data_IF_675928815663
#
_entry.id   IF_675928815663
#
_cell.length_a   1.000
_cell.length_b   1.000
_cell.length_c   1.000
_cell.angle_alpha   90.00
_cell.angle_beta   90.00
_cell.angle_gamma   90.00
#
_symmetry.space_group_name_H-M   'P 1'
#
loop_
_entity.id
_entity.type
_entity.pdbx_description
1 polymer ?
#
# COMPACT_ATOMS: atom_id res chain seq x y z
N UNK A 1 -18.16 -18.95 -10.21
CA UNK A 1 -19.11 -17.97 -11.11
C UNK A 1 -19.45 -16.92 -10.42
N UNK A 2 -18.79 -15.63 -10.97
CA UNK A 2 -18.96 -14.37 -10.65
C UNK A 2 -20.47 -13.81 -11.33
N UNK A 3 -21.13 -12.78 -10.55
CA UNK A 3 -21.64 -12.02 -11.44
C UNK A 3 -21.69 -10.77 -11.00
N UNK A 4 -22.59 -9.44 -11.09
CA UNK A 4 -22.47 -8.30 -10.68
C UNK A 4 -23.23 -8.60 -9.69
N UNK A 5 -23.02 -7.23 -8.56
CA UNK A 5 -23.68 -7.62 -6.88
C UNK A 5 -22.95 -8.51 -6.34
N UNK A 6 -22.48 -9.52 -6.92
CA UNK A 6 -22.09 -10.34 -6.02
C UNK A 6 -20.71 -9.46 -5.04
N UNK A 7 -21.02 -9.74 -3.66
CA UNK A 7 -20.08 -9.45 -2.43
C UNK A 7 -18.64 -10.29 -2.56
N UNK A 8 -17.63 -9.96 -2.71
CA UNK A 8 -16.03 -10.54 -2.61
C UNK A 8 -15.58 -10.13 -1.85
N UNK A 9 -14.34 -10.75 -1.76
CA UNK A 9 -12.86 -10.67 -0.83
C UNK A 9 -12.17 -11.00 -1.82
N UNK A 10 -10.70 -10.15 -1.45
CA UNK A 10 -9.77 -10.67 -1.99
C UNK A 10 -8.84 -11.64 -0.65
N UNK A 11 -8.41 -12.32 -1.87
CA UNK A 11 -7.33 -13.25 -1.10
C UNK A 11 -6.37 -13.24 -0.91
N UNK A 12 -5.50 -12.82 -1.67
CA UNK A 12 -4.26 -12.15 -1.58
C UNK A 12 -3.58 -10.53 -1.43
N UNK A 13 -2.49 -10.29 -0.98
CA UNK A 13 -2.20 -8.95 -1.04
C UNK A 13 -1.53 -8.55 -2.18
N UNK A 14 -1.95 -7.48 -2.86
CA UNK A 14 -1.10 -6.89 -3.73
C UNK A 14 -1.23 -5.06 -3.35
N UNK A 15 -0.33 -4.73 -3.46
CA UNK A 15 -0.22 -2.93 -2.66
C UNK A 15 -0.15 -2.24 -3.58
N UNK A 16 0.16 -2.53 -5.28
CA UNK A 16 0.29 -2.06 -6.04
C UNK A 16 -1.58 -1.92 -6.43
N UNK A 17 -1.86 -2.92 -6.37
CA UNK A 17 -3.36 -3.03 -7.21
C UNK A 17 -4.45 -2.34 -5.82
N UNK A 18 -3.85 -1.85 -5.04
CA UNK A 18 -4.25 -1.36 -3.61
C UNK A 18 -5.55 -2.06 -3.29
N UNK A 19 -5.47 -3.42 -3.15
CA UNK A 19 -5.61 -4.63 -2.06
C UNK A 19 -4.91 -5.38 -1.42
N UNK A 20 -6.00 -5.46 -0.18
CA UNK A 20 -4.87 -6.65 0.80
C UNK A 20 -5.63 -7.72 0.94
N UNK A 21 -4.86 -9.15 1.28
CA UNK A 21 -5.80 -10.31 1.91
C UNK A 21 -7.01 -9.54 2.80
N UNK A 22 -8.48 -9.98 2.64
CA UNK A 22 -9.25 -9.61 3.75
C UNK A 22 -10.12 -8.55 3.08
N UNK A 23 -9.98 -7.72 1.91
CA UNK A 23 -11.13 -6.35 1.41
C UNK A 23 -11.90 -7.09 0.93
N UNK A 24 -12.85 -6.46 1.07
CA UNK A 24 -14.12 -6.98 0.97
C UNK A 24 -14.54 -5.78 -0.30
N UNK A 25 -15.45 -6.14 -1.07
CA UNK A 25 -15.83 -5.77 -2.38
C UNK A 25 -16.81 -5.99 -3.17
N UNK A 26 -17.78 -5.34 -3.99
CA UNK A 26 -18.93 -5.40 -4.76
C UNK A 26 -18.06 -5.72 -5.85
N UNK A 27 -19.09 -6.94 -7.02
CA UNK A 27 -18.33 -6.72 -8.15
C UNK A 27 -19.84 -5.48 -8.97
N UNK A 28 -18.72 -4.95 -9.46
CA UNK A 28 -19.80 -3.98 -10.15
C UNK A 28 -19.91 -3.90 -11.62
N UNK A 29 -18.85 -4.68 -12.60
CA UNK A 29 -18.94 -4.77 -13.27
C UNK A 29 -18.17 -5.40 -13.86
N UNK A 30 -18.08 -6.45 -15.48
CA UNK A 30 -17.00 -7.15 -16.10
C UNK A 30 -15.93 -6.41 -17.07
N UNK A 31 -14.61 -6.22 -17.07
CA UNK A 31 -14.13 -5.71 -18.36
C UNK A 31 -13.13 -6.63 -19.00
N UNK A 32 -12.97 -7.28 -20.37
CA UNK A 32 -12.33 -7.68 -20.89
C UNK A 32 -12.62 -9.23 -20.58
N UNK A 33 -13.83 -9.77 -20.37
CA UNK A 33 -14.01 -10.99 -19.16
C UNK A 33 -13.39 -10.82 -17.74
N UNK A 34 -12.80 -9.97 -17.32
CA UNK A 34 -12.21 -9.93 -15.71
C UNK A 34 -12.65 -9.25 -14.93
N UNK A 35 -14.10 -9.20 -13.58
CA UNK A 35 -14.26 -8.55 -12.90
C UNK A 35 -13.80 -7.49 -12.10
N UNK A 36 -14.56 -6.18 -12.21
CA UNK A 36 -13.92 -4.74 -11.72
C UNK A 36 -14.82 -4.76 -10.52
N UNK A 37 -14.11 -4.38 -9.66
CA UNK A 37 -14.91 -4.85 -7.84
C UNK A 37 -14.61 -3.12 -7.38
N UNK A 38 -15.74 -2.84 -6.62
CA UNK A 38 -16.41 -1.57 -5.60
C UNK A 38 -15.30 -2.33 -4.63
N UNK A 39 -14.75 -1.09 -3.55
CA UNK A 39 -14.14 -1.56 -2.30
C UNK A 39 -15.31 -0.94 -1.27
N UNK A 40 -15.23 -1.35 0.01
CA UNK A 40 -15.91 -0.23 0.56
C UNK A 40 -15.75 0.82 0.90
N UNK A 41 -14.67 1.72 0.24
CA UNK A 41 -14.29 2.63 1.00
C UNK A 41 -14.24 3.37 -0.79
N UNK A 42 -14.99 2.63 -1.87
CA UNK A 42 -15.47 3.36 -3.00
C UNK A 42 -14.75 2.98 -4.20
N UNK A 43 -13.44 2.75 -3.49
CA UNK A 43 -12.28 2.56 -4.54
C UNK A 43 -12.67 1.30 -5.74
N UNK A 44 -12.56 1.73 -7.33
CA UNK A 44 -12.64 0.33 -8.10
C UNK A 44 -11.36 0.26 -8.77
N UNK A 45 -11.55 -1.28 -8.42
CA UNK A 45 -10.58 -2.09 -8.88
C UNK A 45 -10.71 -3.31 -10.22
N UNK A 46 -9.80 -3.21 -11.22
CA UNK A 46 -9.94 -3.95 -12.13
C UNK A 46 -9.23 -5.56 -11.26
N UNK A 47 -9.81 -6.83 -11.48
CA UNK A 47 -8.88 -7.30 -10.59
C UNK A 47 -8.89 -8.73 -11.48
N UNK A 48 -7.05 -9.08 -11.92
CA UNK A 48 -6.41 -9.79 -12.83
C UNK A 48 -6.47 -11.48 -11.99
N UNK A 49 -6.40 -12.41 -12.83
CA UNK A 49 -5.48 -13.61 -11.89
C UNK A 49 -4.07 -13.16 -11.69
N UNK A 50 -4.27 -14.00 -10.78
CA UNK A 50 -2.78 -14.67 -9.83
C UNK A 50 -2.35 -15.99 -9.72
N UNK A 51 -0.82 -16.03 -9.59
CA UNK A 51 -0.50 -17.63 -9.22
C UNK A 51 -0.31 -17.49 -7.99
N UNK A 52 -0.58 -19.15 -7.22
CA UNK A 52 -0.03 -19.42 -6.05
C UNK A 52 0.77 -20.43 -6.27
N UNK A 53 1.98 -20.70 -6.05
CA UNK A 53 3.11 -21.72 -5.82
C UNK A 53 3.15 -22.48 -4.77
N UNK A 54 3.08 -23.78 -4.87
CA UNK A 54 3.48 -24.85 -4.19
C UNK A 54 4.72 -25.32 -4.33
N UNK A 55 5.63 -24.81 -3.12
CA UNK A 55 7.06 -25.12 -2.83
C UNK A 55 7.43 -25.87 -2.21
N UNK A 56 8.59 -27.21 -1.73
CA UNK A 56 9.07 -28.73 -1.46
C UNK A 56 10.36 -27.96 -1.38
N UNK A 57 11.15 -28.32 -0.36
CA UNK A 57 12.96 -28.06 -1.32
C UNK A 57 13.30 -27.01 -2.03
N UNK A 58 12.73 -25.50 -1.78
CA UNK A 58 13.00 -24.81 -3.02
C UNK A 58 12.79 -24.91 -4.19
N UNK A 59 12.09 -26.09 -4.81
CA UNK A 59 11.78 -25.99 -5.61
C UNK A 59 10.07 -26.08 -5.98
N UNK A 60 9.52 -25.24 -6.62
CA UNK A 60 8.09 -25.28 -7.33
C UNK A 60 7.58 -26.47 -7.69
N UNK A 61 6.54 -26.82 -7.29
CA UNK A 61 6.10 -28.33 -7.31
C UNK A 61 5.24 -28.57 -8.23
N UNK A 62 4.05 -27.04 -8.27
CA UNK A 62 2.48 -26.60 -8.84
C UNK A 62 2.36 -25.52 -8.43
N UNK A 63 2.06 -25.10 -9.81
CA UNK A 63 0.97 -23.38 -9.77
C UNK A 63 -0.07 -23.48 -9.90
N UNK A 64 -0.85 -22.76 -9.09
CA UNK A 64 -2.37 -22.37 -9.43
C UNK A 64 -2.68 -21.18 -9.75
N UNK A 65 -3.06 -20.81 -11.15
CA UNK A 65 -3.33 -19.27 -11.06
C UNK A 65 -4.99 -19.08 -11.40
N UNK A 66 -5.38 -18.15 -10.73
CA UNK A 66 -6.94 -17.85 -10.99
C UNK A 66 -7.31 -16.39 -9.88
N UNK A 67 -8.39 -15.92 -10.34
CA UNK A 67 -8.71 -14.75 -9.73
C UNK A 67 -8.80 -14.49 -8.09
N UNK A 68 -7.47 -13.60 -7.29
CA UNK A 68 -7.59 -13.23 -6.32
C UNK A 68 -8.75 -12.92 -5.46
N UNK A 69 -10.32 -14.19 -6.04
CA UNK A 69 -11.50 -13.45 -5.29
C UNK A 69 -12.35 -14.98 -4.76
N UNK A 70 -12.86 -14.77 -3.55
CA UNK A 70 -14.02 -15.36 -3.07
C UNK A 70 -15.41 -14.29 -3.06
N UNK A 71 -16.01 -15.28 -2.87
CA UNK A 71 -17.47 -14.88 -2.45
C UNK A 71 -17.43 -14.72 -1.05
N UNK A 72 -18.08 -13.73 -0.43
CA UNK A 72 -18.14 -13.04 1.05
C UNK A 72 -19.05 -12.85 1.69
N UNK A 73 -20.02 -12.98 0.84
CA UNK A 73 -21.60 -13.21 1.83
C UNK A 73 -21.65 -13.82 3.26
N UNK A 74 -21.04 -15.11 3.11
CA UNK A 74 -20.70 -15.85 4.57
C UNK A 74 -19.13 -16.10 4.41
N UNK A 75 -18.18 -16.27 5.57
CA UNK A 75 -16.88 -16.55 5.65
C UNK A 75 -17.16 -17.85 6.95
N UNK A 76 -16.50 -18.66 7.45
CA UNK A 76 -16.29 -19.44 8.27
C UNK A 76 -15.32 -18.44 9.61
N UNK A 77 -15.48 -18.78 10.84
CA UNK A 77 -14.89 -17.70 11.89
C UNK A 77 -13.68 -18.54 12.04
N UNK A 78 -13.26 -19.08 11.39
CA UNK A 78 -11.56 -19.78 11.16
C UNK A 78 -10.86 -19.20 9.81
N UNK A 79 -11.74 -18.54 8.88
CA UNK A 79 -11.43 -17.83 7.77
C UNK A 79 -11.37 -16.75 8.36
N UNK A 80 -12.41 -15.93 9.27
CA UNK A 80 -12.22 -14.49 9.54
C UNK A 80 -11.10 -14.19 10.90
N UNK A 81 -9.70 -15.23 11.26
CA UNK A 81 -9.20 -15.43 12.57
C UNK A 81 -8.14 -14.04 11.81
N UNK A 82 -7.44 -13.01 12.60
CA UNK A 82 -6.81 -11.98 11.99
C UNK A 82 -7.26 -11.33 11.12
N UNK A 83 -8.79 -10.93 10.82
CA UNK A 83 -9.24 -9.65 10.31
C UNK A 83 -9.84 -8.98 11.21
N UNK A 84 -10.34 -7.56 10.72
CA UNK A 84 -11.34 -6.92 11.32
C UNK A 84 -12.29 -6.15 10.46
N UNK A 85 -13.34 -6.57 10.73
CA UNK A 85 -14.34 -5.88 10.18
C UNK A 85 -15.62 -5.10 10.77
N UNK A 86 -16.24 -4.22 9.85
CA UNK A 86 -17.15 -3.25 10.61
C UNK A 86 -18.18 -3.73 10.66
N UNK A 87 -18.95 -4.45 10.05
CA UNK A 87 -20.26 -5.17 10.55
C UNK A 87 -20.49 -6.75 10.39
N UNK A 88 -20.61 -7.42 10.99
CA UNK A 88 -21.08 -9.04 10.71
C UNK A 88 -22.32 -9.11 11.24
N UNK A 89 -23.24 -10.32 10.63
CA UNK A 89 -23.95 -10.79 11.59
C UNK A 89 -23.27 -12.23 11.83
N UNK A 90 -23.48 -13.21 12.86
CA UNK A 90 -23.36 -14.08 13.32
C UNK A 90 -23.77 -15.09 14.00
N UNK A 91 -23.70 -16.51 13.66
CA UNK A 91 -24.33 -17.23 13.93
C UNK A 91 -23.41 -18.38 15.28
N UNK A 92 -23.50 -18.30 16.19
CA UNK A 92 -23.08 -19.21 16.88
C UNK A 92 -23.67 -20.15 17.32
N UNK A 93 -24.72 -20.86 17.12
CA UNK A 93 -25.81 -21.87 17.21
C UNK A 93 -24.74 -23.49 17.30
N UNK A 94 -23.65 -23.25 16.43
CA UNK A 94 -23.37 -24.45 15.88
C UNK A 94 -21.83 -24.00 16.36
N UNK A 95 -21.12 -23.28 17.17
CA UNK A 95 -19.94 -23.01 18.04
C UNK A 95 -19.50 -24.02 19.09
N UNK A 96 -19.12 -25.38 18.68
CA UNK A 96 -18.96 -26.40 19.60
C UNK A 96 -17.66 -25.95 20.20
N UNK A 97 -16.35 -25.72 19.72
CA UNK A 97 -15.02 -25.26 20.48
C UNK A 97 -15.06 -23.80 21.12
N UNK A 98 -14.07 -24.77 22.32
CA UNK A 98 -13.80 -23.53 23.24
C UNK A 98 -13.29 -22.01 22.69
N UNK A 99 -13.33 -21.04 22.63
CA UNK A 99 -13.31 -19.80 22.56
C UNK A 99 -13.66 -19.43 20.81
N UNK A 100 -14.15 -20.48 20.59
CA UNK A 100 -14.51 -20.01 19.22
C UNK A 100 -15.57 -18.94 18.93
N UNK A 101 -16.20 -19.14 20.18
CA UNK A 101 -17.31 -17.46 20.07
C UNK A 101 -16.81 -15.85 20.39
N UNK A 102 -15.54 -16.18 20.90
CA UNK A 102 -14.78 -14.71 21.52
C UNK A 102 -13.80 -14.79 19.77
N UNK A 103 -12.99 -15.64 18.79
CA UNK A 103 -12.92 -15.42 18.17
C UNK A 103 -13.16 -14.86 16.77
N UNK A 104 -14.60 -15.17 16.74
CA UNK A 104 -15.84 -14.52 15.98
C UNK A 104 -16.44 -13.33 16.36
N UNK A 105 -16.42 -12.62 17.23
CA UNK A 105 -16.82 -11.08 18.24
C UNK A 105 -15.83 -10.14 18.27
N UNK A 106 -14.68 -10.94 18.20
CA UNK A 106 -13.47 -10.30 18.73
C UNK A 106 -12.93 -9.46 16.97
N UNK A 107 -13.90 -10.03 15.86
CA UNK A 107 -13.83 -9.62 14.71
C UNK A 107 -14.12 -8.47 13.93
N UNK A 108 -15.39 -8.31 14.74
CA UNK A 108 -16.15 -6.63 14.56
C UNK A 108 -15.67 -5.53 15.41
N UNK A 109 -15.15 -4.64 14.83
CA UNK A 109 -14.60 -3.45 15.33
C UNK A 109 -15.76 -2.43 16.25
N UNK A 110 -17.19 -2.44 16.28
CA UNK A 110 -17.99 -1.89 17.26
C UNK A 110 -19.17 -2.94 17.27
N UNK A 111 -19.68 -2.23 18.42
CA UNK A 111 -21.39 -3.19 18.55
C UNK A 111 -22.36 -2.67 17.81
N UNK A 112 -22.11 -1.86 17.45
CA UNK A 112 -23.38 -1.21 16.40
C UNK A 112 -23.17 -1.72 14.73
N UNK A 113 -21.94 -2.68 14.78
CA UNK A 113 -22.22 -3.47 13.29
C UNK A 113 -22.54 -4.83 13.84
N UNK A 114 -22.37 -5.25 14.86
CA UNK A 114 -22.85 -6.72 15.38
C UNK A 114 -24.07 -7.22 15.72
N UNK A 115 -24.16 -8.31 14.79
CA UNK A 115 -25.67 -8.96 15.04
C UNK A 115 -25.59 -10.67 15.40
N UNK A 116 -26.14 -10.76 16.43
CA UNK A 116 -25.73 -12.18 17.01
C UNK A 116 -26.88 -12.87 16.49
N UNK A 117 -27.22 -13.95 15.83
CA UNK A 117 -28.48 -14.67 15.23
C UNK A 117 -28.80 -15.91 16.49
N UNK A 118 -27.54 -16.43 16.84
CA UNK A 118 -27.67 -17.51 17.27
C UNK A 118 -26.46 -18.09 18.61
N UNK A 119 -26.60 -18.28 19.82
CA UNK A 119 -25.34 -18.30 20.54
C UNK A 119 -25.75 -19.89 21.12
N UNK A 120 -24.76 -20.81 21.07
CA UNK A 120 -24.57 -21.83 21.84
C UNK A 120 -23.78 -21.87 23.43
N UNK A 121 -24.47 -22.04 24.28
CA UNK A 121 -24.13 -22.07 25.99
C UNK A 121 -22.52 -22.24 26.14
N UNK A 122 -21.77 -23.11 25.18
CA UNK A 122 -20.16 -23.41 25.30
C UNK A 122 -19.28 -22.12 24.42
N UNK A 123 -20.07 -21.70 23.43
CA UNK A 123 -19.62 -20.66 22.53
C UNK A 123 -18.59 -19.91 23.43
N UNK A 124 -18.89 -19.32 24.51
CA UNK A 124 -17.88 -18.14 24.67
C UNK A 124 -17.33 -19.09 26.14
N UNK A 125 -17.14 -20.07 26.44
CA UNK A 125 -16.25 -20.84 27.06
C UNK A 125 -15.10 -20.94 26.72
N UNK A 126 -14.00 -20.33 27.49
CA UNK A 126 -12.56 -21.25 27.90
C UNK A 126 -11.96 -21.96 28.20
N UNK A 127 -11.06 -22.87 27.49
CA UNK A 127 -10.81 -23.93 27.64
C UNK A 127 -10.11 -24.40 29.07
N UNK A 128 -10.51 -25.27 29.88
CA UNK A 128 -10.24 -25.15 31.44
C UNK A 128 -8.92 -25.15 31.16
N UNK A 129 -8.02 -26.48 30.62
CA UNK A 129 -6.81 -26.40 30.49
C UNK A 129 -6.18 -24.88 30.07
N UNK A 130 -6.59 -23.81 29.87
CA UNK A 130 -6.18 -22.42 28.99
C UNK A 130 -5.61 -21.73 30.33
N UNK A 131 -7.26 -21.63 31.04
CA UNK A 131 -7.38 -20.98 32.37
C UNK A 131 -6.48 -21.58 33.68
N UNK A 132 -6.37 -22.92 33.53
CA UNK A 132 -5.02 -22.89 34.49
C UNK A 132 -3.53 -22.59 34.40
N UNK A 133 -3.74 -22.85 33.04
CA UNK A 133 -2.23 -22.58 32.44
C UNK A 133 -2.17 -21.15 32.46
N UNK A 134 -3.29 -19.97 32.57
CA UNK A 134 -3.16 -18.77 32.57
C UNK A 134 -2.89 -17.88 34.31
N UNK A 135 -3.31 -18.50 34.65
CA UNK A 135 -3.07 -18.42 35.97
C UNK A 135 -1.57 -18.74 36.65
N UNK A 136 -1.01 -19.89 35.94
CA UNK A 136 0.41 -20.19 36.16
C UNK A 136 1.30 -18.87 35.54
N UNK A 137 1.15 -18.23 34.89
CA UNK A 137 1.49 -17.37 33.81
C UNK A 137 1.35 -16.04 34.13
N UNK A 138 0.15 -15.85 35.35
CA UNK A 138 0.14 -14.73 36.42
C UNK A 138 1.24 -14.69 37.53
N UNK A 139 0.76 -16.01 38.17
CA UNK A 139 1.80 -16.30 39.16
C UNK A 139 2.97 -16.03 38.98
N UNK A 140 3.71 -16.75 37.63
CA UNK A 140 5.03 -16.87 37.54
C UNK A 140 5.52 -15.32 37.02
N UNK A 141 4.73 -14.33 36.59
CA UNK A 141 4.67 -12.96 36.18
C UNK A 141 4.83 -11.86 37.34
N UNK A 142 4.17 -11.98 38.51
CA UNK A 142 4.03 -11.80 39.54
C UNK A 142 5.54 -11.91 40.25
N UNK A 143 6.33 -13.25 40.54
CA UNK A 143 6.86 -13.76 40.98
C UNK A 143 8.46 -13.28 40.43
N UNK A 144 8.27 -12.87 39.29
CA UNK A 144 9.60 -12.04 38.71
C UNK A 144 9.43 -10.60 38.16
N UNK A 145 8.07 -9.92 38.70
CA UNK A 145 8.06 -8.74 38.77
C UNK A 145 8.38 -8.52 40.49
N UNK A 146 8.38 -9.24 41.06
CA UNK A 146 8.89 -8.93 42.54
C UNK A 146 10.51 -8.87 42.64
N UNK A 147 11.13 -10.37 42.08
CA UNK A 147 12.25 -10.27 41.71
C UNK A 147 13.05 -8.95 41.24
N UNK A 148 12.42 -8.36 39.96
CA UNK A 148 13.00 -7.26 39.28
C UNK A 148 12.79 -6.03 40.49
N UNK A 149 11.84 -5.62 40.94
CA UNK A 149 11.69 -4.74 42.44
C UNK A 149 12.91 -5.02 43.30
N UNK A 150 13.16 -6.05 43.57
CA UNK A 150 14.25 -6.43 44.61
C UNK A 150 15.55 -6.00 43.67
N UNK A 151 16.54 -6.12 42.77
CA UNK A 151 17.09 -5.55 42.43
C UNK A 151 17.55 -3.93 42.13
N UNK A 152 18.94 -4.28 42.20
CA UNK A 152 19.28 -2.58 41.92
C UNK A 152 19.09 -2.48 40.79
N UNK A 153 18.49 -1.16 40.11
CA UNK A 153 18.69 -0.44 38.95
C UNK A 153 19.22 -0.88 37.98
N UNK A 154 20.91 -0.68 38.24
CA UNK A 154 22.02 -1.29 37.39
C UNK A 154 22.06 -2.67 36.93
N UNK A 155 21.67 -3.71 37.86
CA UNK A 155 21.83 -4.45 37.62
C UNK A 155 20.55 -5.29 36.74
N UNK A 156 19.56 -4.23 36.35
CA UNK A 156 18.29 -4.54 35.64
C UNK A 156 18.60 -4.20 33.78
N UNK A 157 19.33 -3.29 34.21
CA UNK A 157 19.96 -2.33 33.06
C UNK A 157 21.49 -3.23 32.01
N UNK A 158 21.71 -3.79 32.92
CA UNK A 158 22.66 -4.59 32.60
C UNK A 158 22.21 -6.10 31.77
N UNK A 159 20.91 -6.56 32.43
CA UNK A 159 20.15 -7.50 32.16
C UNK A 159 19.45 -7.30 30.93
N UNK A 160 19.02 -6.14 30.91
CA UNK A 160 18.46 -5.63 29.80
C UNK A 160 19.40 -5.63 28.14
N UNK A 161 20.37 -5.26 28.57
CA UNK A 161 21.66 -5.14 27.54
C UNK A 161 22.00 -6.47 27.42
N UNK A 162 22.54 -7.26 28.41
CA UNK A 162 22.80 -9.21 27.66
C UNK A 162 21.19 -9.67 26.97
N UNK A 163 20.45 -9.19 27.19
CA UNK A 163 18.75 -9.93 26.75
C UNK A 163 18.96 -9.44 25.10
N UNK A 164 19.35 -8.51 24.88
CA UNK A 164 18.73 -7.60 23.86
C UNK A 164 20.22 -8.35 22.59
N UNK A 165 21.62 -8.64 23.31
CA UNK A 165 22.58 -8.95 23.06
C UNK A 165 22.32 -10.37 22.35
N UNK A 166 21.91 -11.04 23.33
CA UNK A 166 21.64 -12.67 23.30
C UNK A 166 20.81 -12.84 22.09
N UNK A 167 19.60 -12.07 22.09
CA UNK A 167 18.23 -12.22 20.81
C UNK A 167 19.22 -11.21 19.35
N UNK A 168 20.04 -11.06 19.08
CA UNK A 168 20.98 -10.37 17.76
C UNK A 168 20.94 -9.18 17.88
N UNK A 169 20.01 -8.33 18.77
CA UNK A 169 19.96 -7.50 18.96
C UNK A 169 21.47 -6.14 19.22
N UNK A 170 21.24 -4.77 18.90
CA UNK A 170 22.68 -4.06 19.38
C UNK A 170 21.63 -3.40 20.36
N UNK A 171 22.38 -2.94 21.48
CA UNK A 171 22.57 -2.30 22.48
C UNK A 171 23.65 -0.99 21.74
N UNK A 172 23.11 0.09 21.46
CA UNK A 172 23.84 0.71 21.10
C UNK A 172 24.19 2.42 22.04
N UNK A 173 25.03 3.49 22.44
CA UNK A 173 24.96 4.24 23.26
C UNK A 173 23.65 5.57 22.64
N UNK A 174 23.33 6.34 23.56
CA UNK A 174 22.67 7.69 23.09
C UNK A 174 23.38 8.03 21.91
N UNK A 175 24.07 8.24 21.78
CA UNK A 175 25.36 8.92 20.54
C UNK A 175 25.38 8.50 19.39
N UNK A 176 24.91 6.67 19.57
CA UNK A 176 25.17 5.94 18.25
C UNK A 176 23.74 5.92 18.00
N UNK A 177 22.82 5.48 19.48
CA UNK A 177 21.31 6.01 18.76
C UNK A 177 20.54 7.15 17.94
N UNK A 178 21.45 8.42 18.05
CA UNK A 178 21.31 9.72 17.71
C UNK A 178 21.94 9.14 16.44
N UNK A 179 22.86 8.49 16.00
CA UNK A 179 23.91 8.62 14.54
C UNK A 179 22.71 7.70 13.52
N UNK A 180 22.04 6.53 14.25
CA UNK A 180 21.67 5.59 13.82
C UNK A 180 20.24 6.60 13.55
N UNK A 181 19.18 7.18 14.60
CA UNK A 181 18.21 8.08 14.38
C UNK A 181 18.39 8.91 12.98
N UNK A 182 19.32 9.78 12.80
CA UNK A 182 19.88 10.26 11.85
C UNK A 182 19.88 9.92 10.52
N UNK A 183 20.83 8.99 10.66
CA UNK A 183 21.13 8.06 9.23
C UNK A 183 19.81 7.54 8.41
N UNK A 184 18.78 7.10 9.47
CA UNK A 184 17.47 6.56 9.57
C UNK A 184 16.67 7.92 8.88
N UNK A 185 16.68 8.84 9.55
CA UNK A 185 16.18 9.87 9.29
C UNK A 185 16.20 10.49 7.77
N UNK A 186 17.65 10.27 7.82
CA UNK A 186 18.63 11.05 6.43
C UNK A 186 18.34 9.70 5.63
N UNK A 187 17.76 8.47 5.23
CA UNK A 187 17.44 7.73 4.79
C UNK A 187 16.27 7.47 4.61
N UNK A 188 15.12 8.30 5.53
CA UNK A 188 13.93 8.40 4.90
C UNK A 188 13.44 9.59 4.19
N UNK A 189 14.25 10.77 4.56
CA UNK A 189 14.71 11.42 3.58
C UNK A 189 15.66 11.45 2.88
N UNK A 190 16.12 10.52 2.14
CA UNK A 190 16.86 9.54 1.03
C UNK A 190 15.57 9.29 -0.05
N UNK A 191 14.23 8.90 1.21
CA UNK A 191 13.34 8.45 0.64
C UNK A 191 12.17 9.75 0.07
N UNK A 192 12.53 10.61 0.36
CA UNK A 192 12.31 12.04 -0.36
C UNK A 192 12.75 12.11 -1.61
N UNK A 193 13.50 10.83 -2.63
CA UNK A 193 14.20 10.68 -3.53
C UNK A 193 13.19 11.96 -5.11
N UNK A 194 11.87 12.44 -4.35
CA UNK A 194 11.66 13.37 -5.09
C UNK A 194 12.21 14.78 -5.06
N UNK A 195 12.68 15.09 -3.57
CA UNK A 195 13.41 16.59 -3.33
C UNK A 195 14.86 16.35 -3.93
N UNK A 196 15.73 15.36 -3.74
CA UNK A 196 16.80 14.89 -5.00
C UNK A 196 16.79 15.21 -5.97
N UNK A 197 15.73 14.96 -7.06
CA UNK A 197 15.26 15.10 -8.14
C UNK A 197 15.13 16.49 -8.41
N UNK A 198 14.31 17.32 -7.49
CA UNK A 198 13.89 18.45 -7.55
C UNK A 198 15.09 19.52 -7.64
N UNK A 199 15.59 19.60 -6.62
CA UNK A 199 16.80 20.38 -6.45
C UNK A 199 18.14 20.07 -7.79
N UNK A 200 18.04 19.01 -8.21
CA UNK A 200 19.15 18.96 -9.67
C UNK A 200 18.38 19.50 -10.91
N UNK A 201 16.92 19.59 -10.80
CA UNK A 201 16.41 20.46 -11.78
C UNK A 201 16.26 21.47 -11.56
N UNK A 202 16.23 22.28 -10.54
CA UNK A 202 16.11 23.55 -10.15
C UNK A 202 17.81 24.03 -10.03
N UNK A 203 18.73 23.52 -10.38
CA UNK A 203 20.11 23.29 -10.89
C UNK A 203 20.17 23.36 -11.94
N UNK A 204 19.34 22.78 -12.84
CA UNK A 204 19.15 23.18 -14.32
C UNK A 204 20.01 22.15 -15.10
N UNK A 205 19.88 20.93 -14.33
CA UNK A 205 20.71 19.84 -15.27
C UNK A 205 19.50 18.75 -15.99
N UNK A 206 20.13 18.65 -17.36
CA UNK A 206 19.02 17.57 -18.07
C UNK A 206 18.85 16.07 -17.28
N UNK A 207 17.41 15.51 -17.55
CA UNK A 207 17.01 13.83 -17.36
C UNK A 207 18.30 13.15 -17.04
N UNK A 208 18.98 13.31 -18.18
CA UNK A 208 20.08 12.41 -18.50
C UNK A 208 21.40 12.46 -17.56
N UNK A 209 21.71 13.38 -17.13
CA UNK A 209 22.73 13.91 -16.27
C UNK A 209 22.44 14.10 -14.86
N UNK A 210 21.02 14.19 -14.65
CA UNK A 210 20.37 13.31 -13.26
C UNK A 210 20.38 12.07 -13.11
N UNK A 211 20.11 11.09 -13.95
CA UNK A 211 20.06 9.97 -14.14
C UNK A 211 21.36 9.29 -14.14
N UNK A 212 22.74 10.06 -14.42
CA UNK A 212 24.15 9.44 -14.28
C UNK A 212 24.76 9.69 -13.11
N UNK A 213 24.39 10.78 -12.62
CA UNK A 213 24.91 11.68 -11.00
C UNK A 213 24.07 10.21 -9.58
N UNK A 214 22.73 9.75 -10.48
CA UNK A 214 22.39 9.70 -9.03
C UNK A 214 21.96 8.29 -9.39
N UNK A 215 22.71 7.60 -10.21
CA UNK A 215 22.85 5.75 -10.69
C UNK A 215 21.33 5.26 -11.02
N UNK A 216 20.48 5.88 -11.42
CA UNK A 216 18.83 5.79 -11.62
C UNK A 216 18.34 5.45 -13.23
N UNK A 217 17.54 4.77 -13.70
CA UNK A 217 17.15 4.83 -14.84
C UNK A 217 16.68 6.19 -15.27
N UNK A 218 16.45 6.89 -16.46
CA UNK A 218 16.10 8.40 -16.74
C UNK A 218 14.35 7.63 -16.43
N UNK A 219 13.41 6.89 -16.49
CA UNK A 219 12.14 6.78 -16.80
C UNK A 219 11.61 6.75 -15.54
N UNK A 220 12.68 6.68 -14.07
CA UNK A 220 12.72 6.59 -12.95
C UNK A 220 12.64 8.61 -12.49
N UNK A 221 13.45 9.32 -13.18
CA UNK A 221 13.68 10.57 -13.24
C UNK A 221 12.32 10.91 -13.42
N UNK A 222 12.06 10.58 -15.07
CA UNK A 222 10.69 11.62 -15.47
C UNK A 222 9.35 10.98 -14.75
N UNK A 223 9.57 9.70 -14.19
CA UNK A 223 8.49 9.44 -13.01
C UNK A 223 8.57 10.18 -11.72
N UNK A 224 9.36 10.84 -11.26
CA UNK A 224 9.93 11.67 -10.24
C UNK A 224 9.43 13.12 -10.74
N UNK A 225 9.64 13.70 -11.70
CA UNK A 225 9.43 14.91 -12.33
C UNK A 225 7.62 14.95 -12.53
N UNK A 226 7.24 14.04 -12.69
CA UNK A 226 5.88 14.01 -13.00
C UNK A 226 4.93 14.12 -11.51
N UNK A 227 5.64 13.47 -10.51
CA UNK A 227 4.58 13.36 -9.28
C UNK A 227 4.77 14.47 -8.52
N UNK A 228 6.19 15.36 -9.33
CA UNK A 228 6.59 17.46 -8.39
C UNK A 228 5.53 17.64 -8.85
N UNK A 229 5.59 17.81 -10.33
CA UNK A 229 4.83 18.65 -11.20
C UNK A 229 2.86 18.64 -11.19
N UNK A 230 2.58 17.22 -10.41
CA UNK A 230 1.20 17.07 -10.24
C UNK A 230 0.42 16.86 -8.75
N UNK A 231 2.10 17.22 -7.82
CA UNK A 231 1.94 17.88 -6.47
C UNK A 231 2.25 18.74 -6.34
N UNK A 232 2.23 20.23 -7.29
CA UNK A 232 2.01 21.20 -7.42
C UNK A 232 3.43 21.79 -6.67
N UNK A 233 4.88 21.03 -6.89
CA UNK A 233 6.31 21.25 -6.79
C UNK A 233 6.94 21.95 -7.26
N UNK A 234 6.38 21.88 -9.19
CA UNK A 234 7.20 22.55 -9.88
C UNK A 234 6.25 23.15 -10.80
N UNK A 235 6.60 24.51 -11.43
CA UNK A 235 6.06 25.06 -12.48
C UNK A 235 6.34 25.42 -13.70
N UNK A 236 5.70 25.55 -14.86
CA UNK A 236 6.02 25.25 -16.19
C UNK A 236 7.05 25.97 -16.45
N UNK A 237 7.55 27.16 -15.82
CA UNK A 237 9.20 27.71 -16.23
C UNK A 237 10.48 26.86 -16.03
N UNK A 238 9.83 26.09 -14.63
CA UNK A 238 11.22 25.27 -13.87
C UNK A 238 11.06 24.32 -14.81
N UNK A 239 10.40 23.57 -15.51
CA UNK A 239 10.55 22.12 -16.24
C UNK A 239 10.85 22.70 -17.67
N UNK A 240 10.99 23.93 -18.02
CA UNK A 240 11.24 24.61 -20.06
C UNK A 240 12.59 24.02 -20.60
N UNK A 241 14.01 24.18 -19.27
CA UNK A 241 15.20 23.11 -19.64
C UNK A 241 14.94 21.89 -19.65
N UNK A 242 13.76 21.58 -20.22
CA UNK A 242 13.84 19.72 -20.50
C UNK A 242 13.27 19.40 -21.74
N UNK A 243 12.75 21.00 -22.54
CA UNK A 243 12.74 21.13 -23.73
C UNK A 243 13.68 20.63 -24.86
N UNK A 244 13.18 19.46 -25.47
CA UNK A 244 14.04 18.87 -26.67
C UNK A 244 14.83 20.01 -27.91
N UNK A 245 16.13 20.31 -28.05
CA UNK A 245 16.84 20.44 -28.93
C UNK A 245 17.18 20.25 -30.17
N UNK A 246 17.05 18.48 -30.43
CA UNK A 246 16.95 18.66 -31.37
C UNK A 246 15.85 18.31 -32.45
N UNK A 247 14.76 18.50 -31.78
CA UNK A 247 13.70 18.74 -32.56
C UNK A 247 13.12 19.82 -32.56
N UNK A 248 11.49 20.24 -34.04
CA UNK A 248 11.02 21.11 -33.45
C UNK A 248 9.89 21.12 -32.39
N UNK A 249 10.23 21.17 -31.34
CA UNK A 249 9.31 20.67 -29.70
C UNK A 249 7.94 21.96 -30.10
N UNK A 250 7.91 23.03 -30.48
CA UNK A 250 6.88 24.08 -30.77
C UNK A 250 5.75 23.07 -31.35
N UNK A 251 5.66 22.59 -32.79
CA UNK A 251 5.23 21.51 -33.91
C UNK A 251 5.10 20.36 -33.00
N UNK A 252 6.36 19.92 -32.47
CA UNK A 252 5.63 18.55 -31.49
C UNK A 252 4.67 18.79 -30.28
N UNK A 253 4.93 19.72 -29.43
CA UNK A 253 3.97 20.07 -28.44
C UNK A 253 2.13 20.34 -28.93
N UNK A 254 2.18 20.69 -30.00
CA UNK A 254 0.90 21.03 -30.68
C UNK A 254 0.49 20.16 -31.12
N UNK A 255 0.99 19.50 -32.32
CA UNK A 255 0.36 18.27 -31.79
C UNK A 255 0.01 17.45 -30.82
N UNK A 256 0.45 16.99 -29.76
CA UNK A 256 0.29 16.20 -28.62
C UNK A 256 -0.76 17.05 -27.84
N UNK A 257 -0.82 18.43 -27.59
CA UNK A 257 -1.76 19.62 -26.89
C UNK A 257 -3.25 18.88 -27.43
N UNK A 258 -2.94 18.98 -29.03
CA UNK A 258 -4.51 18.72 -30.05
C UNK A 258 -4.75 17.22 -29.26
N UNK A 259 -3.80 16.45 -29.27
CA UNK A 259 -4.05 14.66 -28.95
C UNK A 259 -4.75 14.55 -27.64
N UNK A 260 -4.10 15.35 -26.22
CA UNK A 260 -4.76 15.83 -25.12
C UNK A 260 -5.99 16.48 -25.19
N UNK A 261 -6.54 17.42 -25.59
CA UNK A 261 -7.53 18.22 -25.68
C UNK A 261 -8.89 16.63 -25.74
N UNK A 262 -8.30 15.93 -26.78
CA UNK A 262 -9.15 14.79 -27.60
C UNK A 262 -9.39 13.70 -26.76
N UNK A 263 -8.39 13.35 -26.26
CA UNK A 263 -8.38 12.08 -25.24
C UNK A 263 -8.02 12.45 -24.00
N UNK A 264 -7.70 13.39 -23.52
CA UNK A 264 -7.27 13.50 -21.86
C UNK A 264 -5.90 13.25 -21.66
N UNK A 265 -5.49 13.34 -20.36
CA UNK A 265 -4.83 13.42 -20.02
C UNK A 265 -4.34 11.98 -18.83
N UNK A 266 -5.33 11.25 -18.74
CA UNK A 266 -5.04 10.31 -18.18
C UNK A 266 -4.32 8.91 -18.68
N UNK A 267 -3.92 8.93 -19.42
CA UNK A 267 -3.63 7.53 -20.46
C UNK A 267 -2.61 8.75 -21.39
N UNK A 268 -1.15 7.65 -21.40
CA UNK A 268 -0.22 8.16 -22.32
C UNK A 268 -0.34 7.58 -23.68
N UNK A 269 -0.71 6.15 -23.49
CA UNK A 269 -1.06 5.63 -25.16
C UNK A 269 -2.04 6.08 -25.95
N UNK A 270 -2.72 6.56 -26.04
CA UNK A 270 -4.15 7.41 -26.82
C UNK A 270 -3.50 8.35 -27.46
N UNK A 271 -2.86 9.28 -26.40
CA UNK A 271 -1.93 10.81 -27.14
C UNK A 271 -0.79 9.75 -28.08
N UNK A 272 -0.17 8.78 -27.54
CA UNK A 272 0.87 8.79 -28.24
C UNK A 272 0.69 8.00 -30.03
N UNK A 273 -0.70 7.24 -29.87
CA UNK A 273 -1.27 6.64 -31.37
C UNK A 273 -1.76 7.83 -32.15
N UNK A 274 -2.57 8.78 -31.59
CA UNK A 274 -3.01 10.21 -32.03
C UNK A 274 -1.63 10.86 -33.20
N UNK A 275 -1.11 10.77 -32.54
CA UNK A 275 0.44 12.06 -32.29
C UNK A 275 1.47 10.77 -33.57
N UNK A 276 0.69 9.73 -33.76
CA UNK A 276 1.10 8.74 -35.22
C UNK A 276 2.55 8.67 -35.06
N UNK A 277 2.71 7.77 -33.39
CA UNK A 277 3.62 7.00 -32.83
C UNK A 277 5.51 7.76 -33.08
N UNK A 278 5.37 9.56 -33.71
CA UNK A 278 6.32 10.09 -33.74
C UNK A 278 6.89 10.42 -32.83
N UNK A 279 6.45 10.47 -31.97
CA UNK A 279 7.40 11.19 -30.21
C UNK A 279 7.68 10.05 -29.37
N UNK A 280 8.80 9.74 -28.76
CA UNK A 280 9.17 8.43 -27.28
C UNK A 280 8.20 8.83 -26.52
N UNK A 281 8.02 7.99 -25.58
CA UNK A 281 7.14 8.44 -24.54
C UNK A 281 7.63 9.21 -23.00
N UNK A 282 8.69 9.45 -23.30
CA UNK A 282 9.50 10.16 -22.43
C UNK A 282 9.24 12.18 -23.07
N UNK A 283 8.64 12.30 -24.25
CA UNK A 283 8.42 13.71 -24.59
C UNK A 283 6.85 13.55 -24.45
N UNK A 284 5.98 12.75 -25.00
CA UNK A 284 4.90 12.85 -24.36
C UNK A 284 4.57 12.95 -23.04
N UNK A 285 4.98 12.08 -22.29
CA UNK A 285 5.40 12.51 -20.69
C UNK A 285 5.29 14.33 -20.04
N UNK A 286 6.17 14.88 -21.05
CA UNK A 286 6.67 16.30 -20.87
C UNK A 286 5.80 17.52 -21.18
N UNK A 287 5.12 17.17 -22.30
CA UNK A 287 3.89 17.62 -23.15
C UNK A 287 3.03 18.11 -22.00
N UNK A 288 2.69 16.73 -21.78
CA UNK A 288 1.58 16.63 -20.92
C UNK A 288 2.03 17.08 -18.93
N UNK A 289 3.07 17.35 -19.18
CA UNK A 289 3.29 17.95 -17.61
C UNK A 289 2.97 19.35 -18.17
N UNK A 290 3.43 19.82 -18.96
CA UNK A 290 3.23 21.21 -19.33
C UNK A 290 1.88 21.51 -19.62
N UNK A 291 0.98 21.13 -20.23
CA UNK A 291 -0.28 20.98 -20.93
C UNK A 291 -0.90 20.72 -19.30
N UNK A 292 -0.82 20.11 -18.44
CA UNK A 292 -1.45 20.30 -17.01
C UNK A 292 -1.06 21.53 -16.22
N UNK A 293 0.07 21.98 -16.13
CA UNK A 293 0.32 22.93 -15.76
C UNK A 293 -0.19 24.21 -16.40
N UNK A 294 -0.22 24.55 -17.81
CA UNK A 294 -0.70 25.63 -18.36
C UNK A 294 -2.34 25.74 -18.12
N UNK A 295 -3.09 24.69 -17.80
CA UNK A 295 -4.70 24.56 -17.64
C UNK A 295 -5.05 25.12 -16.24
N UNK A 296 -3.76 24.73 -15.34
CA UNK A 296 -3.86 25.16 -13.88
C UNK A 296 -3.60 26.52 -13.79
N UNK A 297 -2.63 26.98 -14.19
CA UNK A 297 -2.60 28.40 -14.43
C UNK A 297 -3.83 29.76 -15.39
N UNK A 298 -4.28 28.94 -16.00
CA UNK A 298 -5.24 29.78 -16.95
C UNK A 298 -6.74 29.20 -15.88
N UNK A 299 -6.88 28.59 -14.63
CA UNK A 299 -8.00 28.52 -13.82
C UNK A 299 -7.93 30.01 -12.48
N UNK A 300 -6.97 30.00 -12.03
CA UNK A 300 -6.13 30.95 -11.13
C UNK A 300 -6.32 32.35 -11.37
N UNK A 301 -6.42 32.65 -12.80
CA UNK A 301 -6.78 33.95 -13.39
C UNK A 301 -8.53 33.98 -13.38
N UNK A 302 -9.40 32.90 -13.70
CA UNK A 302 -10.69 33.10 -14.33
C UNK A 302 -11.37 33.35 -12.75
N UNK A 303 -11.01 32.92 -11.48
CA UNK A 303 -11.30 33.22 -10.62
C UNK A 303 -11.46 34.20 -9.40
N UNK A 304 -10.53 35.55 -10.15
CA UNK A 304 -10.46 36.69 -9.74
C UNK A 304 -10.90 37.70 -10.46
N UNK A 305 -11.55 37.54 -11.47
CA UNK A 305 -12.66 38.49 -12.19
C UNK A 305 -13.97 38.28 -11.76
#
# INVERSE_FOLDING_TARGET
ILKEDAMVMCTKNSFENGYVNGTLARVIRFNEGFPVVETTEGKEILIKPTSWELMEDGKILATIEQLPLRLAWAITVHKSQGMSLDAAEIDLSKAFVYGQGYVALSRVRSLEGMKIVGMHPNALQVDPKIVAQDKKFHAESESVEDAFNEMDDKEVEEMHKRFVIANGGNFLADDEIELVRKSVSERVKAESTLEVTKKLLLEGEDVRRISSTRSLAETTIWGHVEKLVLGGELTAEQIKHLEPTDIDWVEAKMVLDNAMATHGTEKLKPIYEEAGEKYDYNLVRLARMQFVLEKSDNKDVSENV
#
